data_IF_964188164946
#
_entry.id   IF_964188164946
#
_cell.length_a   1.000
_cell.length_b   1.000
_cell.length_c   1.000
_cell.angle_alpha   90.00
_cell.angle_beta   90.00
_cell.angle_gamma   90.00
#
_symmetry.space_group_name_H-M   'P 1'
#
loop_
_entity.id
_entity.type
_entity.pdbx_description
1 polymer ?
#
# COMPACT_ATOMS: atom_id res chain seq x y z
N UNK A 1 10.90 -16.95 -4.85
CA UNK A 1 10.25 -15.58 -4.20
C UNK A 1 9.88 -14.89 -5.92
N UNK A 2 9.00 -14.06 -5.58
CA UNK A 2 8.58 -13.38 -6.89
C UNK A 2 8.37 -11.83 -5.68
N UNK A 3 9.08 -10.99 -6.64
CA UNK A 3 8.83 -9.29 -5.98
C UNK A 3 7.58 -8.78 -6.01
N UNK A 4 6.64 -9.22 -6.94
CA UNK A 4 4.79 -9.26 -6.47
C UNK A 4 4.97 -9.47 -5.14
N UNK A 5 4.84 -10.78 -4.49
CA UNK A 5 4.46 -11.21 -3.63
C UNK A 5 4.61 -9.78 -2.37
N UNK A 6 5.65 -9.96 -2.48
CA UNK A 6 5.85 -9.07 -1.60
C UNK A 6 4.95 -7.43 -1.14
N UNK A 7 4.79 -7.01 -2.73
CA UNK A 7 3.23 -6.16 -2.53
C UNK A 7 2.09 -6.39 -2.05
N UNK A 8 1.72 -7.97 -2.66
CA UNK A 8 0.37 -8.01 -1.88
C UNK A 8 0.36 -8.66 -0.11
N UNK A 9 2.07 -8.82 0.34
CA UNK A 9 1.56 -9.05 1.28
C UNK A 9 1.83 -7.82 2.66
N UNK A 10 2.28 -6.43 1.90
CA UNK A 10 2.37 -5.14 2.52
C UNK A 10 0.47 -4.73 2.52
N UNK A 11 0.26 -5.05 1.37
CA UNK A 11 -1.48 -4.44 1.15
C UNK A 11 -2.46 -5.25 1.99
N UNK A 12 -1.68 -6.85 2.60
CA UNK A 12 -2.60 -7.30 3.44
C UNK A 12 -2.05 -6.82 4.79
N UNK A 13 -1.03 -6.49 5.04
CA UNK A 13 -0.67 -5.99 6.52
C UNK A 13 -1.45 -4.89 7.17
N UNK A 14 -1.18 -3.53 5.61
CA UNK A 14 -2.08 -2.52 5.69
C UNK A 14 -3.13 -2.54 6.19
N UNK A 15 -4.47 -3.60 5.72
CA UNK A 15 -5.73 -3.77 5.92
C UNK A 15 -5.79 -4.34 7.57
N UNK A 16 -5.11 -5.15 7.68
CA UNK A 16 -4.75 -5.99 9.05
C UNK A 16 -4.50 -4.85 9.99
N UNK A 17 -3.54 -3.94 9.87
CA UNK A 17 -3.26 -2.73 10.89
C UNK A 17 -5.02 -1.78 11.01
N UNK A 18 -5.36 -1.24 9.66
CA UNK A 18 -6.22 -0.62 9.16
C UNK A 18 -7.39 -0.60 9.99
N UNK A 19 -8.29 -2.10 10.15
CA UNK A 19 -9.34 -2.70 10.48
C UNK A 19 -9.17 -3.12 11.92
N UNK A 20 -7.78 -3.80 12.25
CA UNK A 20 -7.55 -4.83 13.54
C UNK A 20 -7.30 -3.82 14.53
N UNK A 21 -5.89 -3.50 14.25
CA UNK A 21 -5.10 -2.57 15.28
C UNK A 21 -5.53 -1.47 15.56
N UNK A 22 -5.09 -0.70 14.51
CA UNK A 22 -5.57 0.69 14.87
C UNK A 22 -7.05 1.24 15.68
N UNK A 23 -8.11 0.90 15.24
CA UNK A 23 -9.27 0.84 16.35
C UNK A 23 -8.85 0.33 17.80
N UNK A 24 -8.33 -0.48 17.79
CA UNK A 24 -8.13 -1.25 19.49
C UNK A 24 -6.87 -0.72 20.11
N UNK A 25 -6.21 -0.26 19.75
CA UNK A 25 -5.03 0.85 20.59
C UNK A 25 -4.25 -0.42 20.46
N UNK A 26 -2.80 -0.08 21.42
CA UNK A 26 -1.76 -0.50 21.94
C UNK A 26 -2.38 -1.94 22.51
N UNK A 27 -1.93 -2.79 22.19
CA UNK A 27 -2.05 -4.64 22.57
C UNK A 27 -1.20 -4.60 23.60
N UNK A 28 -1.66 -5.07 24.89
CA UNK A 28 -0.91 -5.07 26.11
C UNK A 28 0.57 -6.45 26.30
N UNK A 29 -0.30 -7.94 25.24
CA UNK A 29 0.51 -8.51 25.33
C UNK A 29 0.84 -9.05 23.79
N UNK A 30 2.08 -9.86 23.40
CA UNK A 30 2.38 -10.57 21.85
C UNK A 30 0.93 -11.70 21.77
N UNK A 31 0.66 -12.62 22.38
CA UNK A 31 -0.07 -13.38 22.89
C UNK A 31 -1.38 -12.89 22.48
N UNK A 32 -1.93 -11.87 23.11
CA UNK A 32 -3.41 -11.10 22.50
C UNK A 32 -3.38 -10.52 21.17
N UNK A 33 -2.46 -10.52 21.01
CA UNK A 33 -2.13 -9.85 19.27
C UNK A 33 -2.13 -10.81 18.30
N UNK A 34 -1.89 -11.77 18.63
CA UNK A 34 -1.87 -12.73 17.80
C UNK A 34 -2.99 -13.48 17.92
N UNK A 35 -4.02 -13.41 19.00
CA UNK A 35 -4.94 -14.11 19.12
C UNK A 35 -5.99 -12.88 18.23
N UNK A 36 -5.81 -11.81 18.19
CA UNK A 36 -7.26 -10.39 17.62
C UNK A 36 -6.23 -10.62 16.07
N UNK A 37 -5.72 -11.07 15.72
CA UNK A 37 -4.83 -11.28 14.34
C UNK A 37 -5.57 -12.48 13.76
N UNK A 38 -4.98 -13.53 14.36
CA UNK A 38 -5.39 -14.86 13.81
C UNK A 38 -7.19 -14.81 13.66
N UNK A 39 -7.85 -13.83 14.61
CA UNK A 39 -9.34 -14.10 14.29
C UNK A 39 -9.74 -13.51 13.63
N UNK A 40 -9.14 -12.21 13.05
CA UNK A 40 -9.43 -10.95 11.74
C UNK A 40 -8.78 -11.85 10.62
N UNK A 41 -7.59 -12.80 10.24
CA UNK A 41 -7.31 -13.52 9.48
C UNK A 41 -8.44 -14.27 8.86
N UNK A 42 -9.27 -15.37 10.02
CA UNK A 42 -10.34 -15.84 9.84
C UNK A 42 -11.40 -15.07 8.89
N UNK A 43 -11.79 -13.89 10.07
CA UNK A 43 -12.54 -13.49 9.36
C UNK A 43 -13.33 -13.01 8.09
N UNK A 44 -11.82 -12.34 7.58
CA UNK A 44 -11.34 -11.99 6.39
C UNK A 44 -11.44 -13.16 5.26
N UNK A 45 -10.70 -14.03 5.50
CA UNK A 45 -10.99 -15.52 4.70
C UNK A 45 -12.07 -15.98 4.33
N UNK A 46 -13.18 -16.03 5.48
CA UNK A 46 -14.46 -16.77 5.59
C UNK A 46 -15.34 -16.19 5.56
N UNK A 47 -15.95 -14.63 5.83
CA UNK A 47 -16.72 -13.38 6.46
C UNK A 47 -16.83 -12.88 5.83
N UNK A 48 -15.86 -11.94 4.89
CA UNK A 48 -15.68 -11.14 4.35
C UNK A 48 -16.52 -11.11 3.13
N UNK A 49 -17.56 -10.23 2.54
CA UNK A 49 -17.88 -10.36 1.20
C UNK A 49 -16.46 -9.55 0.31
N UNK A 50 -16.19 -9.59 -0.86
CA UNK A 50 -14.90 -9.00 -1.54
C UNK A 50 -15.82 -8.79 -2.95
N UNK A 51 -16.08 -7.47 -3.42
CA UNK A 51 -16.35 -6.85 -4.27
C UNK A 51 -16.02 -6.95 -5.38
N UNK A 52 -14.48 -7.21 -5.60
CA UNK A 52 -13.92 -7.38 -7.19
C UNK A 52 -13.68 -8.69 -7.34
N UNK A 53 -14.45 -9.40 -6.64
CA UNK A 53 -14.38 -11.43 -6.89
C UNK A 53 -16.07 -11.35 -6.96
N UNK A 54 -17.32 -10.41 -6.70
CA UNK A 54 -18.46 -10.58 -7.17
C UNK A 54 -19.36 -11.02 -6.17
N UNK A 55 -18.56 -10.54 -4.79
CA UNK A 55 -19.08 -10.31 -3.64
C UNK A 55 -19.24 -11.61 -2.42
N UNK A 56 -18.42 -12.86 -3.31
CA UNK A 56 -17.59 -14.25 -2.58
C UNK A 56 -16.55 -13.52 -1.77
N UNK A 57 -16.29 -14.61 -0.55
CA UNK A 57 -15.18 -14.80 0.36
C UNK A 57 -14.27 -15.41 -0.27
N UNK A 58 -12.70 -14.77 0.49
CA UNK A 58 -11.44 -15.23 -0.67
C UNK A 58 -11.58 -16.57 -0.28
N UNK A 59 -11.53 -17.71 0.60
CA UNK A 59 -11.86 -19.07 0.58
C UNK A 59 -12.89 -19.75 -0.15
N UNK A 60 -13.89 -19.49 -0.53
CA UNK A 60 -14.87 -20.21 -1.31
C UNK A 60 -13.78 -19.77 -2.77
N UNK A 61 -13.77 -18.05 -3.71
CA UNK A 61 -13.01 -17.87 -4.46
C UNK A 61 -11.70 -18.33 -4.58
N UNK A 62 -10.69 -18.90 -3.37
CA UNK A 62 -9.40 -19.80 -3.47
C UNK A 62 -10.15 -20.90 -4.00
N UNK A 63 -10.63 -21.68 -3.86
CA UNK A 63 -11.00 -22.98 -4.20
C UNK A 63 -12.00 -22.75 -5.32
N UNK A 64 -12.38 -21.99 -5.98
CA UNK A 64 -12.93 -22.01 -7.27
C UNK A 64 -12.29 -22.83 -8.46
N UNK A 65 -12.37 -23.13 -9.17
CA UNK A 65 -11.77 -24.06 -10.60
C UNK A 65 -12.34 -23.29 -11.42
N UNK A 66 -11.23 -22.99 -12.53
CA UNK A 66 -11.61 -22.48 -13.95
C UNK A 66 -11.11 -20.92 -13.97
N UNK A 67 -12.00 -20.75 -14.99
CA UNK A 67 -12.02 -19.11 -14.71
C UNK A 67 -12.62 -17.95 -13.78
N UNK A 68 -11.60 -17.69 -13.48
CA UNK A 68 -12.67 -16.16 -12.30
C UNK A 68 -12.96 -15.46 -12.48
N UNK A 69 -14.66 -14.65 -12.61
CA UNK A 69 -14.90 -13.95 -13.11
C UNK A 69 -14.21 -12.45 -12.15
N UNK A 70 -13.47 -11.40 -12.74
CA UNK A 70 -12.98 -10.69 -12.30
C UNK A 70 -13.67 -9.06 -12.51
N UNK A 71 -14.65 -8.33 -11.12
CA UNK A 71 -15.23 -7.22 -10.99
C UNK A 71 -14.45 -6.30 -11.70
N UNK A 72 -13.41 -6.02 -11.68
CA UNK A 72 -12.39 -4.63 -11.82
C UNK A 72 -12.17 -4.49 -13.11
N UNK A 73 -12.45 -3.10 -13.59
CA UNK A 73 -11.97 -2.68 -15.38
C UNK A 73 -10.33 -2.18 -15.33
N UNK A 74 -9.93 -2.52 -15.81
CA UNK A 74 -8.82 -2.09 -16.67
C UNK A 74 -8.46 -0.84 -16.79
N UNK A 75 -7.33 -0.15 -15.94
CA UNK A 75 -7.83 1.41 -15.99
C UNK A 75 -6.82 1.46 -17.51
N UNK A 76 -7.08 2.30 -18.59
CA UNK A 76 -7.00 2.78 -19.48
C UNK A 76 -5.76 4.41 -19.55
N UNK A 77 -4.81 4.18 -19.12
CA UNK A 77 -4.09 5.04 -19.22
C UNK A 77 -3.14 5.83 -20.86
N UNK A 78 -3.99 7.55 -20.66
CA UNK A 78 -3.46 7.66 -22.04
C UNK A 78 -2.32 7.97 -22.43
N UNK A 79 -2.32 7.72 -23.55
CA UNK A 79 -0.40 7.43 -24.34
C UNK A 79 -0.17 8.80 -24.07
N UNK A 80 0.76 9.49 -23.09
CA UNK A 80 1.56 10.26 -23.45
C UNK A 80 2.06 10.60 -24.90
N UNK A 81 1.56 11.12 -26.10
CA UNK A 81 1.89 10.99 -27.07
C UNK A 81 3.39 12.45 -26.72
N UNK A 82 4.17 11.68 -27.16
CA UNK A 82 5.44 12.32 -26.90
C UNK A 82 5.65 13.36 -27.82
N UNK A 83 5.47 14.82 -27.43
CA UNK A 83 5.86 15.60 -27.97
C UNK A 83 6.92 16.35 -27.40
N UNK A 84 7.79 15.88 -27.36
CA UNK A 84 9.43 16.42 -27.22
C UNK A 84 9.61 17.60 -28.11
N UNK A 85 9.33 18.62 -27.57
CA UNK A 85 9.89 20.05 -27.56
C UNK A 85 10.23 20.90 -26.64
N UNK A 86 11.00 20.97 -26.21
CA UNK A 86 11.74 22.56 -26.12
C UNK A 86 10.88 22.71 -24.09
N UNK A 87 11.32 22.77 -22.89
CA UNK A 87 12.08 23.66 -22.67
C UNK A 87 12.94 22.62 -21.86
N UNK A 88 14.54 22.79 -22.08
CA UNK A 88 15.23 23.22 -20.56
C UNK A 88 15.36 23.79 -20.08
N UNK A 89 14.23 23.42 -18.74
CA UNK A 89 14.34 24.48 -17.81
C UNK A 89 15.85 24.28 -17.14
N UNK A 90 16.96 25.95 -17.22
CA UNK A 90 18.13 25.90 -16.69
C UNK A 90 17.81 25.82 -15.05
N UNK A 91 18.36 25.17 -14.18
CA UNK A 91 18.49 24.74 -12.97
C UNK A 91 19.71 25.84 -12.54
N UNK A 92 19.43 26.92 -12.42
CA UNK A 92 20.57 27.93 -12.05
C UNK A 92 20.98 27.12 -10.74
N UNK A 93 22.31 26.51 -10.50
CA UNK A 93 22.79 26.52 -9.00
C UNK A 93 22.63 27.79 -8.14
N UNK A 94 21.98 27.45 -7.33
CA UNK A 94 22.07 28.58 -6.52
C UNK A 94 23.54 28.42 -5.67
N UNK A 95 24.55 29.20 -6.02
CA UNK A 95 25.70 29.48 -5.51
C UNK A 95 25.69 30.21 -4.39
N UNK A 96 26.10 30.00 -3.02
CA UNK A 96 25.85 30.81 -1.77
C UNK A 96 27.48 31.43 -1.52
N UNK A 97 27.32 32.56 -2.33
CA UNK A 97 28.42 33.75 -1.85
C UNK A 97 28.96 33.67 0.08
N UNK A 98 29.99 33.58 -0.06
CA UNK A 98 30.93 33.61 0.93
C UNK A 98 30.58 35.22 1.78
N UNK A 99 29.63 35.36 2.50
CA UNK A 99 29.40 36.32 3.73
C UNK A 99 30.11 36.36 5.20
N UNK A 100 31.48 36.78 5.02
CA UNK A 100 32.16 37.20 6.10
C UNK A 100 31.18 37.47 7.76
N UNK A 101 31.64 36.89 8.85
CA UNK A 101 30.59 37.02 10.03
C UNK A 101 31.34 36.46 11.19
N UNK A 102 32.22 37.55 11.49
CA UNK A 102 33.05 37.71 12.46
C UNK A 102 32.47 36.98 14.66
N UNK A 103 33.58 36.12 14.74
CA UNK A 103 33.16 35.51 15.58
C UNK A 103 33.35 36.78 17.48
N UNK A 104 32.52 36.30 18.05
CA UNK A 104 32.97 36.88 19.44
C UNK A 104 32.21 35.62 20.44
N UNK A 105 32.63 34.66 21.22
CA UNK A 105 32.02 34.29 21.96
C UNK A 105 32.44 35.06 23.76
N UNK A 106 31.55 35.29 24.74
CA UNK A 106 32.14 35.06 25.40
C UNK A 106 31.35 34.31 26.59
#
# INVERSE_FOLDING_TARGET
YKPTDNAVAERINGIIKAESSHPRGRFNDIGHARNVIARYIHFYNHRRPHMSIGYKIPAVAHLEKGIQKKMWKKKKYPSTSSNKKKDAISLQSRTASPGEGAGQRT
#
